data_IF_774966403823
#
_entry.id   IF_774966403823
#
_cell.length_a   1.000
_cell.length_b   1.000
_cell.length_c   1.000
_cell.angle_alpha   90.00
_cell.angle_beta   90.00
_cell.angle_gamma   90.00
#
_symmetry.space_group_name_H-M   'P 1'
#
loop_
_entity.id
_entity.type
_entity.pdbx_description
1 polymer ?
#
# COMPACT_ATOMS: atom_id res chain seq x y z
N UNK A 1 -21.75 17.44 21.42
CA UNK A 1 -21.83 17.23 20.33
C UNK A 1 -21.18 18.47 19.70
N UNK A 2 -20.06 18.47 18.88
CA UNK A 2 -19.12 19.25 18.33
C UNK A 2 -19.01 18.83 16.72
N UNK A 3 -20.28 20.08 16.40
CA UNK A 3 -20.31 20.02 14.81
C UNK A 3 -18.94 20.76 14.08
N UNK A 4 -18.20 21.35 14.78
CA UNK A 4 -17.43 22.12 13.98
C UNK A 4 -16.02 21.28 14.06
N UNK A 5 -15.84 20.10 14.50
CA UNK A 5 -14.64 18.86 14.26
C UNK A 5 -14.81 18.26 13.33
N UNK A 6 -13.47 18.30 12.21
CA UNK A 6 -13.05 17.94 11.17
C UNK A 6 -12.08 16.95 11.23
N UNK A 7 -11.34 16.41 12.36
CA UNK A 7 -10.37 15.79 13.13
C UNK A 7 -10.22 14.83 14.38
N UNK A 8 -10.09 13.50 14.58
CA UNK A 8 -10.57 12.96 15.59
C UNK A 8 -9.19 11.96 15.14
N UNK A 9 -8.61 11.67 16.45
CA UNK A 9 -7.63 10.88 17.40
C UNK A 9 -8.20 10.42 18.12
N UNK A 10 -8.04 9.44 18.13
CA UNK A 10 -8.04 8.28 19.13
C UNK A 10 -6.58 7.39 19.33
N UNK A 11 -6.05 7.72 20.10
CA UNK A 11 -4.65 6.84 20.53
C UNK A 11 -4.67 6.28 21.92
N UNK A 12 -4.35 5.42 21.73
CA UNK A 12 -3.86 4.45 23.55
C UNK A 12 -5.79 4.63 24.43
N UNK A 13 -6.82 4.56 23.34
CA UNK A 13 -7.79 4.46 24.24
C UNK A 13 -8.38 3.01 24.43
N UNK A 14 -8.22 2.29 25.60
CA UNK A 14 -8.11 0.93 25.59
C UNK A 14 -9.26 0.84 26.14
N UNK A 15 -10.85 2.08 27.00
CA UNK A 15 -11.57 2.19 27.38
C UNK A 15 -12.73 2.87 26.70
N UNK A 16 -12.40 3.07 25.10
CA UNK A 16 -13.98 4.19 24.42
C UNK A 16 -14.08 2.99 24.12
N UNK A 17 -15.83 3.20 24.09
CA UNK A 17 -16.34 2.32 23.06
C UNK A 17 -17.44 3.55 22.11
N UNK A 18 -17.79 3.14 20.94
CA UNK A 18 -18.25 4.27 20.03
C UNK A 18 -19.28 3.16 19.63
N UNK A 19 -21.00 3.51 20.49
CA UNK A 19 -21.95 3.23 20.24
C UNK A 19 -22.32 3.80 19.25
N UNK A 20 -23.05 3.31 18.02
CA UNK A 20 -24.19 3.76 17.05
C UNK A 20 -25.21 2.96 17.83
N UNK A 21 -26.35 3.80 18.02
CA UNK A 21 -27.67 3.86 18.75
C UNK A 21 -28.49 2.88 18.28
N UNK A 22 -28.20 2.40 17.00
CA UNK A 22 -29.22 1.56 16.10
C UNK A 22 -29.33 0.29 16.45
N UNK A 23 -28.69 -0.44 17.51
CA UNK A 23 -29.09 -2.06 17.70
C UNK A 23 -29.20 -1.89 19.15
N UNK A 24 -30.36 -1.63 19.89
CA UNK A 24 -30.90 -1.96 20.77
C UNK A 24 -31.13 -2.74 21.87
N UNK A 25 -31.21 -4.17 20.72
CA UNK A 25 -31.43 -5.81 20.99
C UNK A 25 -30.04 -6.54 21.49
N UNK A 26 -28.80 -6.23 20.71
CA UNK A 26 -27.30 -6.85 21.16
C UNK A 26 -26.78 -6.22 22.63
N UNK A 27 -27.49 -4.48 22.87
CA UNK A 27 -26.92 -4.28 24.13
C UNK A 27 -27.51 -4.86 25.54
N UNK A 28 -28.79 -5.76 24.98
CA UNK A 28 -29.43 -6.68 26.57
C UNK A 28 -28.51 -7.95 26.91
N UNK A 29 -27.86 -8.52 25.94
CA UNK A 29 -27.33 -9.68 26.29
C UNK A 29 -26.11 -9.78 27.18
N UNK A 30 -25.18 -8.22 26.99
CA UNK A 30 -23.95 -8.48 26.98
C UNK A 30 -23.61 -7.57 28.60
N UNK A 31 -24.93 -6.98 29.07
CA UNK A 31 -24.54 -5.81 30.09
C UNK A 31 -24.50 -6.60 31.77
N UNK A 32 -24.53 -7.70 31.80
CA UNK A 32 -24.27 -8.45 33.30
C UNK A 32 -22.84 -8.26 33.80
N UNK A 33 -21.64 -8.33 32.90
CA UNK A 33 -20.20 -8.31 33.16
C UNK A 33 -19.36 -7.35 32.45
N UNK A 34 -19.95 -6.50 31.32
CA UNK A 34 -19.35 -5.39 30.89
C UNK A 34 -18.95 -4.04 31.47
N UNK A 35 -17.65 -3.75 31.88
CA UNK A 35 -17.26 -2.45 32.51
C UNK A 35 -18.09 -1.17 31.42
N UNK A 36 -18.84 -0.18 31.94
CA UNK A 36 -19.33 1.34 31.44
C UNK A 36 -18.72 1.67 30.67
N UNK A 37 -18.50 2.29 29.57
CA UNK A 37 -17.68 2.68 28.69
C UNK A 37 -17.50 3.90 29.40
N UNK A 38 -16.00 4.52 29.19
CA UNK A 38 -15.65 5.67 29.90
C UNK A 38 -16.43 7.38 28.69
N UNK A 39 -16.29 6.82 27.80
CA UNK A 39 -16.97 8.04 26.53
C UNK A 39 -17.91 6.98 25.67
N UNK A 40 -19.07 8.04 25.89
CA UNK A 40 -19.76 7.58 24.81
C UNK A 40 -20.29 8.64 23.73
N UNK A 41 -20.50 8.29 22.59
CA UNK A 41 -20.73 9.20 21.32
C UNK A 41 -21.99 9.31 20.99
N UNK A 42 -22.63 10.41 20.90
CA UNK A 42 -23.91 10.81 20.62
C UNK A 42 -24.06 10.64 19.44
N UNK A 43 -24.97 10.22 18.48
CA UNK A 43 -25.53 10.37 17.22
C UNK A 43 -25.19 12.17 17.13
N UNK A 44 -25.18 12.24 15.55
CA UNK A 44 -24.90 13.48 15.36
C UNK A 44 -23.61 14.57 16.04
N UNK A 45 -22.74 13.68 16.54
CA UNK A 45 -21.45 14.21 17.65
C UNK A 45 -20.68 14.90 16.05
N UNK A 46 -20.49 14.47 15.13
CA UNK A 46 -19.41 14.71 14.28
C UNK A 46 -19.52 15.00 12.92
N UNK A 47 -20.55 15.61 12.65
CA UNK A 47 -21.54 15.95 11.71
C UNK A 47 -20.72 16.76 10.27
N UNK A 48 -18.93 17.30 10.73
CA UNK A 48 -18.32 17.56 9.40
C UNK A 48 -16.81 16.75 10.04
N UNK A 49 -16.57 15.91 10.57
CA UNK A 49 -15.03 15.02 10.53
C UNK A 49 -15.00 14.33 9.02
N UNK A 50 -14.03 14.53 9.13
CA UNK A 50 -13.49 14.11 7.56
C UNK A 50 -12.15 13.48 7.53
N UNK A 51 -11.36 13.87 8.98
CA UNK A 51 -10.08 13.04 9.24
C UNK A 51 -10.27 12.09 10.62
N UNK A 52 -9.89 10.96 10.42
CA UNK A 52 -9.99 9.87 11.48
C UNK A 52 -8.31 9.01 11.66
N UNK A 53 -8.17 9.53 13.33
CA UNK A 53 -6.46 8.86 13.36
C UNK A 53 -7.19 7.42 14.08
N UNK A 54 -6.66 6.14 14.11
CA UNK A 54 -6.96 5.13 14.95
C UNK A 54 -5.77 4.65 15.33
N UNK A 55 -5.54 4.40 16.75
CA UNK A 55 -4.36 3.00 17.91
C UNK A 55 -5.54 2.59 18.05
N UNK A 56 -5.59 1.30 18.07
CA UNK A 56 -5.91 0.15 19.21
C UNK A 56 -6.84 -1.02 18.35
N UNK A 57 -6.38 -2.14 19.09
CA UNK A 57 -7.23 -3.39 19.51
C UNK A 57 -8.41 -3.03 19.20
N UNK A 58 -8.82 -3.58 17.45
CA UNK A 58 -9.62 -3.41 16.27
C UNK A 58 -10.93 -3.57 17.05
N UNK A 59 -11.33 -4.86 17.47
CA UNK A 59 -12.30 -5.25 18.35
C UNK A 59 -13.53 -4.80 19.31
N UNK A 60 -12.74 -3.44 20.13
CA UNK A 60 -13.58 -2.68 20.62
C UNK A 60 -14.69 -1.36 20.11
N UNK A 61 -14.31 -1.28 19.13
CA UNK A 61 -14.90 -0.35 17.94
C UNK A 61 -15.47 -0.79 17.22
N UNK A 62 -15.85 -2.27 16.92
CA UNK A 62 -16.41 -2.62 16.00
C UNK A 62 -17.95 -3.60 16.05
N UNK A 63 -17.61 -4.12 17.60
CA UNK A 63 -18.60 -4.59 18.57
C UNK A 63 -20.05 -3.36 18.71
N UNK A 64 -19.36 -2.08 18.96
CA UNK A 64 -20.28 -1.05 18.52
C UNK A 64 -20.31 -0.68 17.09
N UNK A 65 -21.51 -0.48 16.49
CA UNK A 65 -21.51 -0.37 15.52
C UNK A 65 -21.03 0.96 15.17
N UNK A 66 -20.33 0.67 13.51
CA UNK A 66 -19.81 2.30 12.91
C UNK A 66 -20.83 3.80 13.25
N UNK A 67 -20.47 4.87 13.66
CA UNK A 67 -21.46 5.89 13.43
C UNK A 67 -22.24 6.19 12.20
N UNK A 68 -23.36 6.58 11.79
CA UNK A 68 -23.93 6.52 10.19
C UNK A 68 -22.63 8.15 9.80
N UNK A 69 -22.44 8.98 10.89
CA UNK A 69 -21.21 10.11 10.82
C UNK A 69 -19.84 9.81 10.35
N UNK A 70 -19.27 8.84 10.27
CA UNK A 70 -17.94 8.29 9.85
C UNK A 70 -18.08 8.11 8.14
N UNK A 71 -19.26 7.63 7.70
CA UNK A 71 -19.62 7.75 5.91
C UNK A 71 -18.97 8.96 5.69
N UNK A 72 -18.53 9.78 6.25
CA UNK A 72 -18.05 11.05 5.51
C UNK A 72 -16.84 10.93 5.52
N UNK A 73 -15.86 10.50 6.12
CA UNK A 73 -14.51 10.27 6.21
C UNK A 73 -14.16 10.29 5.22
N UNK A 74 -13.02 11.14 4.63
CA UNK A 74 -12.55 11.18 3.61
C UNK A 74 -10.33 10.85 3.75
N UNK A 75 -10.08 10.79 4.68
CA UNK A 75 -9.12 10.16 5.04
C UNK A 75 -8.78 9.74 6.47
N UNK A 76 -8.60 8.16 6.55
CA UNK A 76 -8.62 7.15 7.59
C UNK A 76 -6.73 6.57 8.10
N UNK A 77 -6.51 6.73 8.84
CA UNK A 77 -5.44 6.52 9.33
C UNK A 77 -5.33 5.47 10.63
N UNK A 78 -5.16 4.51 10.42
CA UNK A 78 -4.61 3.22 11.00
C UNK A 78 -3.41 2.41 11.84
N UNK A 79 -3.74 2.39 12.85
CA UNK A 79 -2.62 1.42 13.75
C UNK A 79 -2.64 0.36 14.60
N UNK A 80 -2.15 -0.94 13.91
CA UNK A 80 -3.14 -1.88 14.31
C UNK A 80 -2.24 -2.92 15.74
N UNK A 81 -2.65 -3.61 16.40
CA UNK A 81 -2.09 -4.31 17.38
C UNK A 81 -1.66 -5.91 16.56
N UNK A 82 -1.42 -6.57 17.45
CA UNK A 82 -1.07 -7.95 17.90
C UNK A 82 -2.64 -9.03 17.47
N UNK A 83 -3.96 -8.60 16.98
CA UNK A 83 -5.09 -9.40 17.09
C UNK A 83 -5.80 -8.80 16.35
N UNK A 84 -5.44 -8.16 15.59
CA UNK A 84 -6.72 -7.79 14.58
C UNK A 84 -6.81 -8.59 13.21
N UNK A 85 -7.64 -8.73 12.91
CA UNK A 85 -8.65 -9.77 11.82
C UNK A 85 -8.94 -9.01 10.88
N UNK A 86 -8.47 -9.43 9.75
CA UNK A 86 -8.77 -8.59 8.40
C UNK A 86 -10.34 -8.50 7.64
N UNK A 87 -11.26 -9.61 8.28
CA UNK A 87 -12.66 -9.48 8.24
C UNK A 87 -13.10 -8.28 8.70
N UNK A 88 -13.37 -8.02 9.71
CA UNK A 88 -13.36 -6.82 10.67
C UNK A 88 -13.21 -5.55 10.15
N UNK A 89 -11.77 -5.81 9.64
CA UNK A 89 -11.48 -3.95 8.90
C UNK A 89 -12.14 -4.37 7.44
N UNK A 90 -12.53 -4.93 6.71
CA UNK A 90 -13.05 -5.27 5.42
C UNK A 90 -14.26 -5.17 5.22
N UNK A 91 -15.41 -5.21 6.61
CA UNK A 91 -16.60 -4.88 6.61
C UNK A 91 -16.37 -3.21 7.11
N UNK A 92 -15.86 -2.75 7.60
CA UNK A 92 -15.79 -0.95 8.11
C UNK A 92 -15.29 -0.32 7.31
N UNK A 93 -14.11 -1.04 6.48
CA UNK A 93 -13.75 -0.25 5.12
C UNK A 93 -14.67 -0.17 3.80
N UNK A 94 -15.63 -1.14 3.92
CA UNK A 94 -16.65 -0.98 2.93
C UNK A 94 -17.85 -0.16 3.54
N UNK A 95 -18.38 0.77 4.44
CA UNK A 95 -19.07 1.36 4.81
C UNK A 95 -18.33 2.98 4.27
N UNK A 96 -17.29 3.27 4.16
CA UNK A 96 -16.26 4.82 4.39
C UNK A 96 -16.18 4.89 2.61
N UNK A 97 -17.57 5.15 2.04
CA UNK A 97 -18.05 5.49 0.84
C UNK A 97 -17.16 6.41 0.03
N UNK A 98 -16.90 7.64 1.20
CA UNK A 98 -16.13 8.96 0.64
C UNK A 98 -14.52 9.22 0.44
N UNK A 99 -13.93 8.00 1.13
CA UNK A 99 -12.24 7.57 1.60
C UNK A 99 -11.90 7.90 0.41
N UNK A 100 -10.69 8.90 0.55
CA UNK A 100 -9.82 8.98 -0.64
C UNK A 100 -8.77 8.51 0.06
N UNK A 101 -8.29 8.65 1.03
CA UNK A 101 -6.55 8.20 1.48
C UNK A 101 -7.01 7.29 2.85
N UNK A 102 -6.11 6.28 2.51
CA UNK A 102 -6.28 5.08 3.36
C UNK A 102 -4.76 4.83 3.97
N UNK A 103 -4.13 5.15 5.22
CA UNK A 103 -3.00 4.03 5.17
C UNK A 103 -3.17 3.56 6.96
N UNK A 104 -2.56 2.10 6.63
CA UNK A 104 -2.71 1.14 7.58
C UNK A 104 -1.46 1.17 8.11
N UNK A 105 -0.86 0.80 9.38
CA UNK A 105 0.15 1.27 10.21
C UNK A 105 0.33 -0.06 11.09
N UNK A 106 1.34 -1.07 10.86
CA UNK A 106 1.59 -2.14 11.67
C UNK A 106 0.30 -3.42 11.61
N UNK A 107 0.29 -4.40 12.28
CA UNK A 107 -0.65 -5.26 12.48
C UNK A 107 0.36 -7.02 11.97
N UNK A 108 -0.61 -7.52 12.83
CA UNK A 108 -0.21 -9.25 12.59
C UNK A 108 -0.91 -10.28 11.41
N UNK A 109 -1.51 -9.33 10.44
CA UNK A 109 -2.83 -9.81 9.52
C UNK A 109 -1.40 -10.12 8.13
N UNK A 110 -1.96 -11.54 8.12
CA UNK A 110 -1.42 -12.27 6.61
C UNK A 110 -2.19 -11.73 5.62
N UNK A 111 -2.97 -10.78 5.59
CA UNK A 111 -4.35 -10.66 4.28
C UNK A 111 -4.81 -9.11 4.87
N UNK A 112 -5.06 -8.44 3.73
CA UNK A 112 -5.39 -6.62 4.27
C UNK A 112 -7.15 -7.10 3.77
N UNK A 113 -6.89 -7.18 2.64
CA UNK A 113 -8.23 -7.02 2.13
C UNK A 113 -9.23 -8.46 1.83
N UNK A 114 -10.13 -8.55 2.09
CA UNK A 114 -10.83 -10.39 1.97
C UNK A 114 -12.10 -9.81 1.15
N UNK A 115 -12.76 -10.73 0.17
CA UNK A 115 -14.08 -10.88 -0.54
C UNK A 115 -14.33 -9.43 -0.66
N UNK A 116 -13.57 -7.98 -1.43
CA UNK A 116 -13.87 -7.05 -1.35
C UNK A 116 -14.70 -6.84 -3.26
N UNK A 117 -15.79 -7.03 -3.37
CA UNK A 117 -16.79 -6.45 -4.55
C UNK A 117 -15.90 -5.69 -5.20
N UNK A 118 -15.97 -5.64 -7.15
CA UNK A 118 -15.42 -4.60 -7.63
C UNK A 118 -16.06 -2.98 -7.20
N UNK A 119 -14.99 -2.26 -7.48
CA UNK A 119 -15.65 -0.89 -7.24
C UNK A 119 -15.51 -0.56 -5.78
N UNK A 120 -15.28 -1.28 -4.96
CA UNK A 120 -16.11 -0.92 -3.41
C UNK A 120 -14.95 0.44 -2.89
N UNK A 121 -13.83 0.52 -3.33
CA UNK A 121 -12.80 1.61 -3.22
C UNK A 121 -12.83 2.45 -4.41
N UNK A 122 -13.88 2.66 -5.23
CA UNK A 122 -13.40 3.64 -6.10
C UNK A 122 -13.31 5.19 -5.85
N UNK A 123 -13.59 5.92 -4.66
CA UNK A 123 -12.94 6.85 -4.34
C UNK A 123 -11.36 7.45 -3.90
N UNK A 124 -10.99 5.91 -3.60
CA UNK A 124 -9.90 6.09 -3.14
C UNK A 124 -8.63 6.49 -4.06
N UNK A 125 -7.77 7.61 -3.26
CA UNK A 125 -6.72 7.74 -4.38
C UNK A 125 -5.41 7.51 -4.11
N UNK A 126 -5.17 7.35 -2.59
CA UNK A 126 -3.88 6.79 -2.03
C UNK A 126 -3.80 5.80 -1.13
N UNK A 127 -3.28 5.17 -1.16
CA UNK A 127 -3.21 3.66 -0.09
C UNK A 127 -1.90 3.78 0.33
N UNK A 128 -1.56 3.57 1.54
CA UNK A 128 -0.25 3.64 2.09
C UNK A 128 -0.48 2.40 3.06
N UNK A 129 0.31 1.14 3.34
CA UNK A 129 0.43 0.31 3.99
C UNK A 129 1.80 0.10 4.47
N UNK A 130 2.41 0.43 5.88
CA UNK A 130 3.79 0.55 6.48
C UNK A 130 3.83 -0.71 7.51
N UNK A 131 4.51 -1.47 8.16
CA UNK A 131 5.21 -2.07 8.67
C UNK A 131 4.53 -3.45 9.37
N UNK A 132 4.00 -4.11 8.24
CA UNK A 132 2.94 -4.93 7.92
C UNK A 132 3.51 -6.19 8.03
N UNK A 133 4.56 -6.88 9.33
CA UNK A 133 5.54 -7.67 8.88
C UNK A 133 5.14 -8.98 8.72
N UNK A 134 3.77 -9.62 8.83
CA UNK A 134 2.98 -10.89 8.41
C UNK A 134 2.21 -10.70 7.29
N UNK A 135 1.93 -9.69 6.41
CA UNK A 135 1.66 -9.57 5.55
C UNK A 135 2.30 -10.55 4.55
N UNK A 136 1.22 -11.28 3.40
CA UNK A 136 1.86 -12.01 2.78
C UNK A 136 1.37 -11.68 1.53
N UNK A 137 0.20 -11.18 1.75
CA UNK A 137 -0.87 -10.59 0.45
C UNK A 137 -1.63 -9.59 0.56
N UNK A 138 -1.58 -8.52 -0.23
CA UNK A 138 -2.37 -7.26 0.11
C UNK A 138 -3.95 -7.82 -0.20
N UNK A 139 -4.54 -8.72 -0.68
CA UNK A 139 -5.36 -9.19 -1.15
C UNK A 139 -5.65 -10.40 -1.39
N UNK A 140 -6.54 -11.55 -1.06
CA UNK A 140 -6.62 -12.54 -1.49
C UNK A 140 -7.82 -13.04 -2.72
N UNK A 141 -7.06 -13.16 -3.92
CA UNK A 141 -7.85 -13.78 -4.92
C UNK A 141 -9.28 -14.92 -4.74
N UNK A 142 -9.93 -15.08 -4.57
CA UNK A 142 -11.24 -16.23 -4.14
C UNK A 142 -12.13 -16.15 -5.00
N UNK A 143 -12.42 -14.90 -6.09
CA UNK A 143 -13.59 -15.01 -6.54
C UNK A 143 -13.29 -15.31 -8.24
N UNK A 144 -14.83 -15.79 -8.59
CA UNK A 144 -15.31 -15.35 -9.52
C UNK A 144 -15.77 -14.84 -10.10
N UNK A 145 -15.59 -13.54 -9.69
CA UNK A 145 -16.06 -12.13 -9.97
C UNK A 145 -14.67 -11.11 -10.55
N UNK A 146 -15.37 -10.93 -11.77
CA UNK A 146 -13.99 -10.02 -12.40
C UNK A 146 -14.75 -8.51 -12.30
N UNK A 147 -13.46 -7.81 -11.89
CA UNK A 147 -13.44 -6.21 -11.53
C UNK A 147 -12.57 -5.31 -11.08
N UNK A 148 -12.20 -4.20 -11.18
CA UNK A 148 -11.18 -3.61 -10.42
C UNK A 148 -11.47 -3.47 -9.46
N UNK A 149 -10.44 -3.28 -8.28
CA UNK A 149 -10.61 -3.40 -6.59
C UNK A 149 -10.30 -1.55 -6.40
N UNK A 150 -9.83 -1.03 -6.73
CA UNK A 150 -9.04 0.35 -6.62
C UNK A 150 -8.92 0.95 -8.12
N UNK A 151 -10.53 1.23 -8.81
CA UNK A 151 -10.27 2.12 -10.19
C UNK A 151 -9.98 2.58 -10.27
N UNK A 152 -9.39 3.94 -9.44
CA UNK A 152 -8.88 5.28 -8.91
C UNK A 152 -7.74 5.54 -8.18
N UNK A 153 -6.81 4.52 -7.94
CA UNK A 153 -5.70 4.89 -7.22
C UNK A 153 -4.76 5.52 -7.64
N UNK A 154 -3.82 6.47 -7.17
CA UNK A 154 -3.26 7.48 -7.83
C UNK A 154 -1.72 7.64 -7.09
N UNK A 155 -1.84 7.05 -5.76
CA UNK A 155 -0.44 6.27 -5.08
C UNK A 155 -1.05 5.28 -4.55
N UNK A 156 0.37 4.39 -4.69
CA UNK A 156 0.41 3.51 -3.78
C UNK A 156 1.75 3.38 -3.32
N UNK A 157 2.04 3.32 -1.85
CA UNK A 157 2.96 3.26 -0.47
C UNK A 157 2.94 1.82 -0.29
N UNK A 158 4.02 1.21 -0.03
CA UNK A 158 4.04 0.15 0.61
C UNK A 158 5.37 -0.47 1.43
N UNK A 159 5.66 -0.21 2.59
CA UNK A 159 6.94 -0.06 3.84
C UNK A 159 6.86 -1.21 4.60
N UNK A 160 8.05 -1.53 4.84
CA UNK A 160 8.42 -2.57 5.50
C UNK A 160 7.92 -3.30 5.74
N UNK A 161 6.87 -4.04 4.74
CA UNK A 161 6.17 -5.45 4.56
C UNK A 161 6.76 -6.55 4.70
N UNK A 162 8.17 -7.18 5.51
CA UNK A 162 9.31 -7.86 5.51
C UNK A 162 8.70 -9.55 4.66
N UNK A 163 7.75 -9.86 5.14
CA UNK A 163 7.07 -11.17 3.79
C UNK A 163 6.11 -10.63 2.81
N UNK A 164 5.66 -10.29 2.64
CA UNK A 164 4.84 -9.65 1.46
C UNK A 164 5.51 -10.16 0.13
N UNK A 165 4.90 -11.09 -0.69
CA UNK A 165 5.07 -12.29 -1.67
C UNK A 165 5.32 -11.83 -3.06
N UNK A 166 3.65 -10.79 -2.86
CA UNK A 166 2.64 -10.49 -4.14
C UNK A 166 2.15 -8.96 -3.68
N UNK A 167 3.14 -7.76 -4.69
CA UNK A 167 2.53 -6.58 -4.33
C UNK A 167 1.02 -6.42 -4.94
N UNK A 168 0.70 -6.78 -6.37
CA UNK A 168 -0.61 -6.50 -6.86
C UNK A 168 -1.11 -7.65 -7.72
N UNK A 169 -2.14 -8.46 -7.78
CA UNK A 169 -2.58 -9.17 -8.66
C UNK A 169 -3.44 -8.33 -9.53
N UNK A 170 -3.59 -8.65 -10.92
CA UNK A 170 -4.15 -8.70 -11.94
C UNK A 170 -5.53 -8.04 -12.13
N UNK A 171 -6.63 -8.21 -10.85
CA UNK A 171 -7.50 -7.87 -10.24
C UNK A 171 -7.99 -6.78 -9.77
N UNK A 172 -6.65 -6.31 -9.26
CA UNK A 172 -6.58 -4.89 -8.32
C UNK A 172 -6.47 -3.92 -9.29
N UNK A 173 -6.48 -4.00 -10.44
CA UNK A 173 -6.22 -2.85 -11.60
C UNK A 173 -5.70 -1.43 -11.31
N UNK A 174 -4.46 -1.22 -11.66
CA UNK A 174 -3.78 0.21 -11.12
C UNK A 174 -4.13 0.91 -12.35
N UNK A 175 -4.99 1.11 -13.32
CA UNK A 175 -4.96 2.07 -14.49
C UNK A 175 -4.37 3.72 -14.51
N UNK A 176 -4.89 4.30 -13.12
CA UNK A 176 -4.74 5.72 -12.78
C UNK A 176 -3.69 5.58 -11.75
N UNK A 177 -2.81 4.59 -11.64
CA UNK A 177 -1.67 5.08 -10.57
C UNK A 177 -0.40 5.92 -11.41
N UNK A 178 -0.16 7.10 -11.02
CA UNK A 178 0.67 8.20 -10.98
C UNK A 178 1.98 7.72 -10.14
N UNK A 179 2.03 6.99 -8.85
CA UNK A 179 3.24 6.62 -8.10
C UNK A 179 3.17 5.95 -7.75
N UNK A 180 4.05 4.87 -7.42
CA UNK A 180 4.51 3.97 -6.86
C UNK A 180 5.60 3.82 -5.78
N UNK A 181 5.71 3.52 -4.57
CA UNK A 181 6.76 3.00 -3.85
C UNK A 181 6.46 1.76 -2.86
N UNK A 182 8.10 1.41 -2.92
CA UNK A 182 7.92 -0.01 -2.76
C UNK A 182 9.51 0.43 -1.71
N UNK A 183 9.22 -0.21 -0.42
CA UNK A 183 10.82 0.42 0.66
C UNK A 183 10.51 -0.93 1.97
N UNK A 184 11.37 -1.19 1.80
CA UNK A 184 11.91 -2.59 2.86
C UNK A 184 10.87 -3.48 2.59
N UNK A 185 10.73 -3.99 1.35
CA UNK A 185 9.69 -5.38 1.04
C UNK A 185 10.57 -6.62 0.96
N UNK A 186 11.03 -7.13 2.19
CA UNK A 186 12.19 -8.76 1.78
C UNK A 186 11.40 -9.39 1.27
N UNK A 187 10.03 -9.67 1.68
CA UNK A 187 9.43 -11.13 0.95
C UNK A 187 9.40 -10.70 -0.74
N UNK A 188 9.45 -9.69 -1.26
CA UNK A 188 8.98 -9.73 -2.93
C UNK A 188 10.14 -10.20 -3.61
N UNK A 189 9.62 -11.16 -4.64
CA UNK A 189 11.13 -11.67 -5.39
C UNK A 189 10.70 -10.30 -6.78
N UNK A 190 9.44 -10.50 -7.00
CA UNK A 190 9.06 -9.54 -8.43
C UNK A 190 8.86 -8.03 -7.49
N UNK A 191 8.16 -7.25 -8.49
CA UNK A 191 7.59 -6.03 -8.05
C UNK A 191 5.93 -6.24 -8.43
N UNK A 192 5.87 -6.74 -9.95
CA UNK A 192 4.87 -6.49 -10.19
C UNK A 192 4.75 -7.61 -11.61
N UNK A 193 3.42 -7.99 -11.89
CA UNK A 193 3.42 -8.72 -13.75
C UNK A 193 3.48 -8.42 -14.67
N UNK A 194 4.15 -8.83 -15.66
CA UNK A 194 3.97 -7.93 -16.97
C UNK A 194 2.68 -7.74 -17.58
N UNK A 195 1.40 -8.38 -16.96
CA UNK A 195 0.28 -7.72 -17.39
C UNK A 195 -0.57 -6.70 -16.19
N UNK A 196 0.00 -6.26 -15.46
CA UNK A 196 0.03 -5.31 -14.70
C UNK A 196 0.98 -4.16 -14.93
N UNK A 197 1.70 -4.57 -14.87
CA UNK A 197 2.92 -3.33 -15.99
C UNK A 197 2.01 -2.34 -17.65
N UNK A 198 1.62 -3.27 -18.33
CA UNK A 198 0.76 -3.29 -19.40
C UNK A 198 -0.49 -2.25 -18.67
N UNK A 199 -1.07 -2.09 -17.71
CA UNK A 199 -1.86 -1.50 -17.09
C UNK A 199 -1.68 -0.07 -16.39
N UNK A 200 -0.51 0.01 -16.38
CA UNK A 200 0.37 1.29 -15.70
C UNK A 200 0.43 2.49 -16.60
N UNK A 201 -0.47 2.78 -17.97
CA UNK A 201 -0.25 3.80 -18.55
C UNK A 201 -0.27 5.15 -17.79
N UNK A 202 -0.96 5.41 -16.56
CA UNK A 202 -0.56 6.77 -16.03
C UNK A 202 1.14 6.99 -15.19
N UNK A 203 1.34 5.94 -14.98
CA UNK A 203 2.46 6.27 -14.37
C UNK A 203 3.60 6.80 -14.29
N UNK A 204 4.05 7.72 -13.71
CA UNK A 204 4.98 9.33 -13.51
C UNK A 204 6.11 8.82 -12.89
N UNK A 205 5.65 8.03 -11.49
CA UNK A 205 7.05 7.59 -11.12
C UNK A 205 7.11 6.65 -9.89
N UNK A 206 7.92 5.56 -9.80
CA UNK A 206 8.25 4.78 -9.74
C UNK A 206 9.70 4.39 -8.73
N UNK A 207 9.81 3.99 -7.06
CA UNK A 207 10.59 4.30 -6.20
C UNK A 207 10.56 2.50 -5.80
N UNK A 208 11.91 2.10 -5.85
CA UNK A 208 12.23 0.68 -5.12
C UNK A 208 13.03 0.51 -4.10
N UNK A 209 13.06 0.83 -3.23
CA UNK A 209 14.63 0.78 -1.94
C UNK A 209 14.51 -0.63 -1.15
N UNK A 210 15.57 -1.04 -0.65
CA UNK A 210 16.02 -2.00 0.44
C UNK A 210 15.35 -3.19 0.48
N UNK A 211 14.70 -3.51 -1.22
CA UNK A 211 14.12 -4.71 -1.00
C UNK A 211 15.30 -6.07 -1.36
N UNK A 212 15.74 -6.37 -0.14
CA UNK A 212 17.29 -7.15 -0.50
C UNK A 212 16.92 -8.93 -1.70
N UNK A 213 15.73 -9.63 -1.39
CA UNK A 213 15.53 -10.79 -2.10
C UNK A 213 14.71 -10.49 -3.86
N UNK A 214 14.56 -9.12 -3.83
CA UNK A 214 13.76 -8.84 -5.22
C UNK A 214 14.84 -9.46 -6.73
N UNK A 215 14.23 -9.96 -7.48
CA UNK A 215 15.27 -10.66 -8.15
C UNK A 215 14.93 -9.65 -9.94
N UNK A 216 13.45 -9.56 -9.95
CA UNK A 216 13.41 -8.92 -11.25
C UNK A 216 12.40 -7.58 -10.96
N UNK A 217 12.03 -6.94 -11.80
CA UNK A 217 11.01 -5.68 -11.45
C UNK A 217 9.48 -6.27 -11.71
N UNK A 218 10.06 -7.15 -12.84
CA UNK A 218 8.75 -7.63 -13.56
C UNK A 218 8.61 -9.29 -13.47
N UNK A 219 7.67 -10.17 -13.00
CA UNK A 219 7.03 -11.18 -12.92
C UNK A 219 6.91 -11.81 -14.56
N UNK A 220 7.26 -12.69 -15.08
CA UNK A 220 6.58 -13.07 -16.28
C UNK A 220 5.16 -13.86 -15.92
N UNK A 221 4.33 -13.50 -16.45
CA UNK A 221 3.11 -13.60 -16.76
C UNK A 221 3.11 -15.80 -17.51
N UNK A 222 3.09 -16.56 -16.75
CA UNK A 222 2.69 -17.97 -17.41
C UNK A 222 1.45 -18.52 -16.33
N UNK A 223 0.66 -18.84 -17.17
CA UNK A 223 -0.37 -19.57 -16.81
C UNK A 223 -1.35 -19.92 -17.93
N UNK A 224 -1.22 -18.92 -19.30
CA UNK A 224 -1.80 -19.19 -20.38
C UNK A 224 -1.30 -19.32 -21.77
N UNK A 225 -0.70 -20.50 -22.19
CA UNK A 225 0.43 -20.60 -23.31
C UNK A 225 -0.17 -20.78 -24.55
N UNK A 226 -1.08 -18.89 -24.52
CA UNK A 226 -1.28 -18.81 -25.85
C UNK A 226 -1.40 -17.15 -26.48
N UNK A 227 0.11 -16.61 -26.49
CA UNK A 227 0.15 -15.50 -27.42
C UNK A 227 1.24 -15.83 -28.14
N UNK A 228 0.81 -16.14 -29.25
CA UNK A 228 1.70 -15.84 -30.79
C UNK A 228 1.76 -14.36 -31.14
N UNK A 229 1.73 -13.60 -30.77
CA UNK A 229 1.57 -12.11 -30.84
C UNK A 229 3.45 -11.17 -30.97
N UNK A 230 3.33 -11.13 -32.27
CA UNK A 230 5.46 -10.76 -31.87
C UNK A 230 5.10 -9.31 -31.10
N UNK A 231 4.20 -8.81 -31.31
CA UNK A 231 3.93 -7.84 -30.20
C UNK A 231 3.79 -7.53 -28.61
N UNK A 232 3.52 -9.19 -28.37
CA UNK A 232 3.14 -9.54 -26.76
C UNK A 232 4.82 -9.08 -25.95
N UNK A 233 5.78 -8.76 -26.70
CA UNK A 233 7.16 -9.01 -26.04
C UNK A 233 7.36 -7.51 -25.76
N UNK A 234 6.82 -6.70 -26.00
CA UNK A 234 6.77 -5.12 -25.22
C UNK A 234 5.81 -4.75 -24.35
N UNK A 235 6.71 -3.67 -23.30
CA UNK A 235 6.38 -3.49 -22.21
C UNK A 235 6.76 -2.10 -22.16
N UNK A 236 5.78 -0.81 -22.63
CA UNK A 236 6.02 0.50 -22.44
C UNK A 236 5.47 1.27 -21.05
N UNK A 237 6.33 2.01 -20.08
CA UNK A 237 6.33 2.35 -19.27
C UNK A 237 6.05 4.19 -20.06
N UNK A 238 5.00 4.66 -20.70
CA UNK A 238 4.88 5.70 -21.74
C UNK A 238 4.16 7.12 -21.28
N UNK A 239 4.53 7.42 -19.60
CA UNK A 239 4.50 8.41 -18.84
C UNK A 239 5.80 8.63 -17.57
N UNK A 240 6.58 7.20 -17.41
CA UNK A 240 7.33 7.11 -16.52
C UNK A 240 8.50 8.25 -16.40
N UNK A 241 8.45 9.21 -15.65
CA UNK A 241 9.57 10.64 -16.07
C UNK A 241 10.32 10.12 -14.55
N UNK A 242 10.58 9.49 -13.58
CA UNK A 242 11.48 9.33 -12.34
C UNK A 242 11.19 8.02 -11.75
N UNK A 243 12.44 6.98 -12.22
CA UNK A 243 12.50 5.50 -12.07
C UNK A 243 13.71 5.69 -10.57
N UNK A 244 13.54 5.17 -9.51
CA UNK A 244 14.86 5.16 -8.36
C UNK A 244 14.47 3.54 -8.08
N UNK A 245 15.88 3.03 -8.09
CA UNK A 245 16.32 1.83 -7.89
C UNK A 245 17.34 1.46 -6.66
N UNK A 246 16.80 1.36 -5.52
CA UNK A 246 18.43 1.58 -4.70
C UNK A 246 18.41 0.32 -3.49
N UNK A 247 19.43 -0.19 -3.49
CA UNK A 247 19.93 -1.27 -2.40
C UNK A 247 18.97 -2.42 -2.96
N UNK A 248 18.93 -2.89 -4.10
CA UNK A 248 18.49 -4.04 -4.31
C UNK A 248 19.29 -5.25 -5.07
N UNK A 249 20.20 -5.68 -3.89
CA UNK A 249 21.84 -6.17 -4.29
C UNK A 249 21.47 -7.54 -5.69
N UNK A 250 20.30 -8.25 -5.38
CA UNK A 250 19.95 -9.48 -5.78
C UNK A 250 19.17 -9.26 -7.13
N UNK A 251 19.12 -7.91 -7.78
CA UNK A 251 18.66 -7.25 -8.69
C UNK A 251 18.94 -7.54 -10.02
N UNK A 252 18.77 -8.40 -11.00
CA UNK A 252 19.04 -8.70 -12.21
C UNK A 252 18.54 -8.02 -13.34
N UNK A 253 17.27 -7.26 -13.49
CA UNK A 253 17.09 -6.76 -14.16
C UNK A 253 15.35 -6.44 -13.77
N UNK A 254 15.19 -6.24 -15.68
CA UNK A 254 13.36 -5.42 -15.46
C UNK A 254 12.39 -6.97 -15.86
N UNK A 255 13.09 -7.84 -16.41
CA UNK A 255 12.52 -9.05 -16.95
C UNK A 255 13.44 -10.06 -17.48
N UNK A 256 13.12 -11.38 -17.06
CA UNK A 256 14.38 -12.33 -17.46
C UNK A 256 13.72 -13.25 -18.98
N UNK A 257 12.49 -12.55 -19.69
CA UNK A 257 12.36 -12.93 -20.62
C UNK A 257 12.62 -11.95 -21.65
N UNK A 258 12.57 -12.29 -23.27
CA UNK A 258 12.72 -11.51 -23.73
C UNK A 258 11.57 -10.19 -23.92
N UNK A 259 11.26 -9.72 -23.24
CA UNK A 259 10.15 -8.51 -22.62
C UNK A 259 11.60 -7.49 -23.11
N UNK A 260 11.25 -6.84 -24.16
CA UNK A 260 11.34 -5.00 -24.59
C UNK A 260 10.74 -4.08 -23.28
N UNK A 261 10.95 -3.92 -22.34
CA UNK A 261 11.16 -2.55 -21.90
C UNK A 261 11.58 -0.87 -21.88
N UNK A 262 10.57 -0.25 -22.30
CA UNK A 262 10.66 1.17 -22.70
C UNK A 262 9.79 2.15 -22.00
N UNK A 263 11.09 3.18 -21.68
CA UNK A 263 10.60 4.20 -20.95
C UNK A 263 10.62 5.78 -21.94
N UNK A 264 9.64 5.84 -22.65
CA UNK A 264 9.80 7.07 -23.95
C UNK A 264 10.27 8.27 -23.53
N UNK A 265 9.67 8.89 -21.88
CA UNK A 265 10.11 10.15 -21.33
C UNK A 265 10.46 10.20 -20.19
N UNK A 266 11.81 8.81 -19.78
CA UNK A 266 12.20 8.52 -18.45
C UNK A 266 13.03 10.17 -18.39
N UNK A 267 13.28 10.91 -17.54
CA UNK A 267 14.18 12.00 -17.35
C UNK A 267 14.65 11.82 -16.32
N UNK A 268 14.57 11.20 -15.07
CA UNK A 268 15.34 10.91 -14.32
C UNK A 268 15.62 9.47 -14.05
N UNK A 269 16.73 9.02 -13.92
CA UNK A 269 17.05 7.71 -13.47
C UNK A 269 18.20 7.43 -12.34
N UNK A 270 17.57 6.82 -11.31
CA UNK A 270 19.05 6.80 -10.33
C UNK A 270 18.70 5.10 -10.09
N UNK A 271 19.66 4.52 -10.11
CA UNK A 271 20.42 3.44 -9.85
C UNK A 271 21.60 3.14 -8.72
N UNK A 272 21.15 2.82 -7.35
CA UNK A 272 22.01 2.95 -6.77
C UNK A 272 22.32 1.29 -5.98
N UNK A 273 22.98 0.87 -5.15
CA UNK A 273 23.84 -0.23 -4.76
C UNK A 273 22.92 -1.46 -5.43
N UNK A 274 22.50 -1.43 -6.49
CA UNK A 274 21.99 -2.89 -7.37
C UNK A 274 23.06 -3.34 -7.85
N UNK A 275 23.65 -4.46 -7.43
CA UNK A 275 25.40 -5.24 -7.93
C UNK A 275 24.43 -6.05 -9.15
N UNK A 276 23.93 -6.68 -9.16
CA UNK A 276 23.42 -7.95 -10.10
C UNK A 276 22.82 -7.13 -11.76
N UNK A 277 22.38 -6.31 -11.45
CA UNK A 277 21.51 -5.30 -12.57
C UNK A 277 22.34 -5.19 -13.92
N UNK A 278 21.98 -5.62 -14.86
CA UNK A 278 22.57 -5.37 -15.99
C UNK A 278 21.82 -3.96 -17.21
N UNK A 279 22.29 -3.21 -17.70
CA UNK A 279 21.46 -2.28 -18.21
C UNK A 279 22.17 -2.11 -19.19
N UNK A 280 21.33 -1.77 -20.66
CA UNK A 280 22.26 -1.60 -21.92
C UNK A 280 21.63 0.19 -21.73
N UNK A 281 22.62 0.61 -23.14
CA UNK A 281 22.80 2.13 -22.51
C UNK A 281 21.91 2.62 -23.87
N UNK A 282 21.21 1.52 -24.55
CA UNK A 282 20.44 2.86 -26.19
C UNK A 282 19.26 3.07 -25.58
N UNK A 283 18.55 3.32 -24.25
CA UNK A 283 17.26 3.36 -23.79
C UNK A 283 16.30 2.13 -23.93
N UNK A 284 16.90 1.10 -24.38
CA UNK A 284 16.25 0.15 -24.75
C UNK A 284 17.02 -1.43 -23.79
N UNK A 285 16.30 -1.60 -22.31
CA UNK A 285 16.98 -2.47 -21.28
C UNK A 285 16.97 -3.74 -22.24
N UNK A 286 17.84 -4.09 -22.94
CA UNK A 286 18.07 -5.44 -23.84
C UNK A 286 18.69 -6.70 -22.93
N UNK A 287 18.11 -7.96 -22.79
CA UNK A 287 18.34 -8.89 -22.33
C UNK A 287 19.30 -9.59 -22.92
N UNK A 288 20.44 -9.07 -24.08
CA UNK A 288 21.47 -9.79 -24.50
C UNK A 288 22.00 -9.66 -23.88
N UNK A 289 23.06 -10.93 -23.81
CA UNK A 289 24.56 -11.05 -22.80
C UNK A 289 25.45 -11.23 -24.06
N UNK A 290 25.33 -10.03 -24.49
CA UNK A 290 26.53 -9.55 -25.10
C UNK A 290 26.77 -7.99 -25.48
N UNK A 291 27.57 -6.88 -24.86
CA UNK A 291 27.78 -6.00 -24.57
C UNK A 291 27.99 -5.39 -23.12
N UNK A 292 28.61 -4.88 -22.84
CA UNK A 292 29.17 -4.49 -21.89
C UNK A 292 29.15 -2.85 -22.40
N UNK A 293 28.32 -2.05 -21.33
CA UNK A 293 28.34 -0.74 -21.05
C UNK A 293 27.95 -0.39 -19.64
N UNK A 294 28.83 0.51 -18.87
CA UNK A 294 29.30 1.14 -17.86
C UNK A 294 28.10 2.09 -17.67
N UNK A 295 27.06 2.08 -16.90
CA UNK A 295 26.73 3.20 -15.80
C UNK A 295 27.54 3.94 -15.05
N UNK A 296 27.19 5.75 -14.79
CA UNK A 296 27.79 5.56 -13.43
C UNK A 296 27.07 5.63 -12.74
N UNK A 297 27.54 4.87 -11.58
CA UNK A 297 27.38 4.83 -10.14
C UNK A 297 27.70 6.21 -9.70
N UNK A 298 26.71 7.02 -9.28
CA UNK A 298 26.87 7.90 -8.10
C UNK A 298 27.21 7.36 -6.66
N UNK A 299 28.22 7.21 -6.04
CA UNK A 299 28.51 6.93 -4.99
C UNK A 299 28.49 8.38 -4.33
N UNK A 300 27.16 7.91 -3.43
CA UNK A 300 26.69 9.50 -2.56
C UNK A 300 27.48 8.46 -1.68
N UNK A 301 28.62 9.15 -0.83
CA UNK A 301 29.56 8.70 0.02
C UNK A 301 28.47 8.81 1.30
N UNK A 302 27.80 7.79 1.71
CA UNK A 302 27.35 7.44 3.31
C UNK A 302 28.56 7.80 4.05
N UNK A 303 29.05 8.89 4.92
CA UNK A 303 29.68 8.54 5.93
C UNK A 303 29.34 8.22 7.10
N UNK A 304 29.33 6.97 6.96
CA UNK A 304 29.37 6.51 8.33
C UNK A 304 29.53 6.89 9.39
N UNK A 305 28.66 7.01 10.62
CA UNK A 305 28.99 6.67 12.07
C UNK A 305 28.14 5.92 12.15
N UNK A 306 28.31 4.60 12.45
CA UNK A 306 28.13 3.39 13.58
C UNK A 306 28.25 4.92 15.14
N UNK A 307 26.72 4.50 15.42
CA UNK A 307 26.15 4.33 17.15
C UNK A 307 25.33 3.85 17.12
N UNK A 308 25.28 2.75 17.99
CA UNK A 308 24.77 1.79 18.67
C UNK A 308 24.47 2.86 19.78
N UNK A 309 23.01 3.23 20.40
CA UNK A 309 22.10 3.53 21.20
C UNK A 309 22.00 5.17 21.28
N UNK A 310 20.96 6.06 21.05
CA UNK A 310 20.18 5.79 21.81
C UNK A 310 19.07 6.20 20.96
N UNK A 311 17.92 6.29 21.76
CA UNK A 311 16.41 6.89 21.10
C UNK A 311 16.84 8.35 20.78
N UNK A 312 16.26 8.87 19.54
CA UNK A 312 14.98 9.95 19.31
C UNK A 312 14.08 9.97 18.53
N UNK A 313 12.99 10.43 18.80
CA UNK A 313 11.40 10.12 18.36
C UNK A 313 11.32 11.15 17.49
N UNK A 314 12.19 11.90 16.40
CA UNK A 314 12.36 13.19 15.75
C UNK A 314 11.98 13.27 14.53
N UNK A 315 12.07 11.88 13.60
CA UNK A 315 11.75 12.02 12.14
C UNK A 315 10.05 12.00 11.31
N UNK A 316 8.98 12.09 12.40
CA UNK A 316 7.94 12.73 12.43
C UNK A 316 7.67 13.98 12.93
N UNK A 317 7.91 15.36 12.56
CA UNK A 317 7.63 16.42 12.76
C UNK A 317 7.38 17.72 11.76
N UNK A 318 9.04 17.32 10.46
CA UNK A 318 8.97 18.69 9.60
C UNK A 318 7.83 19.31 8.54
N UNK A 319 6.41 19.19 9.34
CA UNK A 319 5.31 19.42 8.93
C UNK A 319 4.36 20.10 9.95
N UNK A 320 4.44 20.08 10.99
CA UNK A 320 3.91 20.83 11.87
C UNK A 320 4.37 22.49 12.20
N UNK A 321 4.95 23.10 11.02
CA UNK A 321 5.74 24.43 11.46
C UNK A 321 4.11 25.37 11.42
N UNK A 322 2.74 25.51 12.04
CA UNK A 322 2.25 26.07 12.17
C UNK A 322 1.03 25.28 13.15
N UNK A 323 1.01 24.70 13.98
CA UNK A 323 0.18 25.03 15.48
C UNK A 323 1.59 24.86 16.56
#
# INVERSE_FOLDING_TARGET
>A
MWPSLKELRIIQCDKIEILAEENSSFQQQQHEHAKRPFFLFEKGSFSNLEVLYMWFDFNAVLYGMVPLEFFKINHLQMYFGRNTTSAVLSVFLQRLHYLKTLKLFYGDMEEIFINEEPHVFAHLRTLTISGMHNLIHMRKDNSHVAGPVFPNLEFLKVEDCGRLENLVYSTMSFRNLIKLEVLGCHGLKHLISCSVAKSLVLLQSMRVENCQTMVEILASSDDNGNIDDADAHEITFGRLKDLKLSNLPNLKGFCSRNYNVIFPFLTTLSVTRCLEMKISIDGVLQNDSKHEGVIRITEEEEQGQDDDNERNNDDVDEFEKWW
#
